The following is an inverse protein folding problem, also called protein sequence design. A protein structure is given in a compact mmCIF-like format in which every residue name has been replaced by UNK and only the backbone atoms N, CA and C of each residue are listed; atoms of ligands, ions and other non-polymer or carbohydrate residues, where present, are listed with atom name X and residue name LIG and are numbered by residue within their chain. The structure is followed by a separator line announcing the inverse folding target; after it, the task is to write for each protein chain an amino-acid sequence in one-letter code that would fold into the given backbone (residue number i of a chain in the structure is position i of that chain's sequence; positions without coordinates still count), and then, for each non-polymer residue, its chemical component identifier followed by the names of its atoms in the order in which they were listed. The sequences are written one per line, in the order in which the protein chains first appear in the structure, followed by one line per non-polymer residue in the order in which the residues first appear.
data_IF_974893112933
#
_entry.id   IF_974893112933
#
_cell.length_a   1.000
_cell.length_b   1.000
_cell.length_c   1.000
_cell.angle_alpha   90.00
_cell.angle_beta   90.00
_cell.angle_gamma   90.00
#
_symmetry.space_group_name_H-M   'P 1'
#
loop_
_entity.id
_entity.type
_entity.pdbx_description
1 polymer ?
#
# COMPACT_ATOMS: atom_id res chain seq x y z
N UNK A 1 30.56 1.40 62.01
CA UNK A 1 29.40 1.97 61.71
C UNK A 1 29.35 2.75 60.07
N UNK A 2 28.57 1.91 59.47
CA UNK A 2 27.73 2.29 57.96
C UNK A 2 26.53 2.89 57.72
N UNK A 3 26.61 4.03 57.45
CA UNK A 3 25.45 4.87 56.88
C UNK A 3 25.00 4.42 55.77
N UNK A 4 23.44 3.95 56.01
CA UNK A 4 22.77 3.29 54.81
C UNK A 4 22.15 4.88 54.10
N UNK A 5 22.59 4.31 52.80
CA UNK A 5 22.43 5.41 51.75
C UNK A 5 20.56 6.18 51.84
N UNK A 6 20.62 7.05 51.86
CA UNK A 6 19.13 7.78 52.11
C UNK A 6 18.81 8.20 50.47
N UNK A 7 19.63 8.10 49.92
CA UNK A 7 19.58 8.25 48.06
C UNK A 7 18.65 7.48 47.31
N UNK A 8 18.34 5.76 47.53
CA UNK A 8 18.08 5.03 47.06
C UNK A 8 16.63 4.80 47.45
N UNK A 9 16.10 5.42 48.88
CA UNK A 9 14.93 5.44 48.99
C UNK A 9 13.90 6.56 48.06
N UNK A 10 14.59 7.76 47.54
CA UNK A 10 13.88 8.72 47.20
C UNK A 10 13.24 8.90 45.44
N UNK A 11 14.25 7.93 44.85
CA UNK A 11 13.85 7.06 43.83
C UNK A 11 12.99 6.57 44.08
N UNK A 12 12.71 5.25 44.59
CA UNK A 12 11.47 4.44 44.15
C UNK A 12 10.19 4.94 44.36
N UNK A 13 9.66 5.99 45.83
CA UNK A 13 9.16 7.10 45.89
C UNK A 13 8.59 7.77 44.88
N UNK A 14 9.48 8.13 44.12
CA UNK A 14 8.64 9.10 42.63
C UNK A 14 8.44 7.96 41.37
N UNK A 15 9.02 7.31 41.41
CA UNK A 15 7.74 5.70 40.69
C UNK A 15 6.75 5.42 40.92
N UNK A 16 6.61 5.10 42.26
CA UNK A 16 5.39 4.79 42.66
C UNK A 16 4.41 5.67 42.03
N UNK A 17 4.51 7.07 42.79
CA UNK A 17 3.52 8.26 42.51
C UNK A 17 3.20 8.76 40.73
N UNK A 18 4.48 7.76 39.94
CA UNK A 18 3.89 8.42 38.24
C UNK A 18 2.99 7.27 38.02
N UNK A 19 2.46 6.13 38.97
CA UNK A 19 2.26 4.67 38.55
C UNK A 19 0.80 4.74 38.70
N UNK A 20 0.15 6.14 39.93
CA UNK A 20 -1.08 5.72 40.53
C UNK A 20 -1.85 6.96 39.89
N UNK A 21 -1.40 7.50 38.73
CA UNK A 21 -2.47 8.77 38.30
C UNK A 21 -3.19 8.41 36.61
N UNK A 22 -2.88 6.98 36.60
CA UNK A 22 -3.70 6.21 35.26
C UNK A 22 -5.38 5.16 36.26
N UNK A 23 -5.19 5.47 37.30
CA UNK A 23 -6.66 4.95 37.80
C UNK A 23 -7.73 5.45 38.46
N UNK A 24 -7.89 6.59 37.79
CA UNK A 24 -9.50 7.26 37.96
C UNK A 24 -10.03 7.14 37.11
N UNK A 25 -10.94 5.94 37.68
CA UNK A 25 -12.15 5.40 36.86
C UNK A 25 -13.34 7.21 36.27
N UNK A 26 -13.54 7.21 34.94
CA UNK A 26 -14.16 8.18 34.68
C UNK A 26 -15.71 8.14 35.74
N UNK A 27 -15.82 9.46 36.53
CA UNK A 27 -17.39 9.10 36.66
C UNK A 27 -18.71 9.15 35.79
N UNK A 28 -19.15 8.38 35.91
CA UNK A 28 -20.48 7.88 35.07
C UNK A 28 -21.74 8.79 35.00
N UNK A 29 -20.96 10.21 34.04
CA UNK A 29 -22.33 10.96 34.42
C UNK A 29 -23.44 10.20 33.57
N UNK A 30 -24.88 9.76 34.05
CA UNK A 30 -26.08 9.74 33.16
C UNK A 30 -25.97 10.16 32.17
N UNK A 31 -25.59 9.22 31.05
CA UNK A 31 -25.79 9.32 29.20
C UNK A 31 -26.72 9.79 28.99
N UNK A 32 -27.65 10.92 29.15
CA UNK A 32 -29.24 11.42 28.36
C UNK A 32 -29.30 10.08 27.68
N UNK A 33 -30.24 9.09 27.67
CA UNK A 33 -30.94 8.22 26.76
C UNK A 33 -31.22 8.66 25.99
N UNK A 34 -30.43 8.84 24.56
CA UNK A 34 -30.86 9.40 23.37
C UNK A 34 -31.89 8.13 22.90
N UNK A 35 -33.20 8.55 22.89
CA UNK A 35 -34.33 7.73 22.11
C UNK A 35 -33.95 7.58 20.94
N UNK A 36 -34.17 5.78 20.00
CA UNK A 36 -33.60 5.22 19.66
C UNK A 36 -33.82 6.02 18.05
N UNK A 37 -32.92 6.45 17.75
CA UNK A 37 -33.33 6.94 16.41
C UNK A 37 -32.87 6.48 15.15
N UNK A 38 -34.42 6.36 15.24
CA UNK A 38 -34.42 4.97 13.31
C UNK A 38 -33.62 5.12 12.60
N UNK A 39 -32.77 4.60 12.22
CA UNK A 39 -31.71 4.57 11.47
C UNK A 39 -32.11 4.90 10.32
N UNK A 40 -32.46 6.47 9.70
CA UNK A 40 -32.52 7.26 8.52
C UNK A 40 -32.19 6.14 7.14
N UNK A 41 -32.78 6.15 5.97
CA UNK A 41 -32.34 5.31 4.93
C UNK A 41 -31.14 6.06 4.56
N UNK A 42 -30.25 4.83 4.26
CA UNK A 42 -28.72 5.25 4.23
C UNK A 42 -28.47 6.04 2.92
N UNK A 43 -27.84 7.50 2.80
CA UNK A 43 -27.82 8.27 2.12
C UNK A 43 -26.53 6.89 0.58
N UNK A 44 -26.88 7.07 -0.38
CA UNK A 44 -26.32 5.88 -1.50
C UNK A 44 -25.10 6.28 -1.44
N UNK A 45 -24.26 7.43 -1.29
CA UNK A 45 -22.64 7.79 -1.29
C UNK A 45 -22.26 6.84 0.26
N UNK A 46 -23.10 7.12 1.09
CA UNK A 46 -22.36 6.41 2.24
C UNK A 46 -22.92 4.95 2.58
N UNK A 47 -23.37 4.43 1.92
CA UNK A 47 -23.76 2.91 1.38
C UNK A 47 -22.59 2.77 0.55
N UNK A 48 -22.18 3.54 -0.44
CA UNK A 48 -20.99 3.04 -1.38
C UNK A 48 -19.51 3.18 -0.43
N UNK A 49 -19.69 4.17 0.46
CA UNK A 49 -18.47 4.27 1.00
C UNK A 49 -18.26 3.18 1.88
N UNK A 50 -19.17 2.55 2.61
CA UNK A 50 -19.53 1.03 3.14
C UNK A 50 -18.74 0.10 2.63
N UNK A 51 -19.11 0.17 1.38
CA UNK A 51 -18.68 -0.96 0.52
C UNK A 51 -17.21 -0.44 0.40
N UNK A 52 -16.60 0.36 -0.40
CA UNK A 52 -15.53 0.66 -0.46
C UNK A 52 -14.88 0.21 0.80
N UNK A 53 -14.55 0.40 1.85
CA UNK A 53 -13.69 -0.04 3.09
C UNK A 53 -13.66 -1.39 3.53
N UNK A 54 -15.38 -2.38 3.12
CA UNK A 54 -15.57 -3.52 3.76
C UNK A 54 -14.54 -4.22 2.42
N UNK A 55 -14.45 -4.08 1.46
CA UNK A 55 -14.06 -4.98 -0.33
C UNK A 55 -12.31 -4.44 0.00
N UNK A 56 -12.01 -3.61 0.57
CA UNK A 56 -10.57 -3.15 0.67
C UNK A 56 -9.41 -4.42 0.57
N UNK A 57 -9.94 -5.17 2.09
CA UNK A 57 -9.10 -6.37 2.65
C UNK A 57 -9.57 -7.74 2.21
N UNK A 58 -10.11 -7.78 0.73
CA UNK A 58 -10.76 -8.88 -0.16
C UNK A 58 -9.26 -9.49 -1.03
N UNK A 59 -9.28 -11.04 -1.40
CA UNK A 59 -8.57 -11.07 -2.54
C UNK A 59 -8.73 -10.85 -3.46
N UNK A 60 -7.80 -10.22 -4.12
CA UNK A 60 -7.91 -10.02 -5.95
C UNK A 60 -8.57 -10.75 -6.16
N UNK A 61 -8.78 -12.33 -5.66
CA UNK A 61 -9.76 -13.52 -7.02
C UNK A 61 -11.01 -13.52 -6.58
N UNK A 62 -11.16 -13.16 -5.27
CA UNK A 62 -13.14 -12.67 -5.05
C UNK A 62 -13.47 -11.25 -5.27
N UNK A 63 -12.48 -10.77 -5.59
CA UNK A 63 -12.58 -9.22 -6.20
C UNK A 63 -13.10 -8.66 -7.06
N UNK A 64 -11.88 -10.11 -8.33
CA UNK A 64 -12.67 -10.10 -9.71
C UNK A 64 -13.97 -10.85 -10.10
N UNK A 65 -14.33 -12.01 -9.19
CA UNK A 65 -15.28 -13.19 -9.06
C UNK A 65 -16.57 -12.04 -9.01
N UNK A 66 -16.69 -11.33 -7.83
CA UNK A 66 -17.51 -10.31 -7.10
C UNK A 66 -18.27 -9.23 -8.67
N UNK A 67 -16.74 -8.45 -9.04
CA UNK A 67 -17.18 -7.26 -10.29
C UNK A 67 -17.68 -8.31 -11.56
N UNK A 68 -17.35 -9.58 -11.96
CA UNK A 68 -17.74 -10.21 -12.74
C UNK A 68 -19.33 -10.48 -12.56
N UNK A 69 -19.53 -11.00 -11.43
CA UNK A 69 -21.15 -11.05 -10.98
C UNK A 69 -22.12 -9.65 -11.17
N UNK A 70 -21.73 -8.79 -10.37
CA UNK A 70 -21.91 -7.05 -10.98
C UNK A 70 -22.16 -6.82 -12.46
N UNK A 71 -21.25 -7.05 -12.76
CA UNK A 71 -21.04 -6.58 -14.67
C UNK A 71 -22.14 -7.38 -15.34
N UNK A 72 -22.85 -8.82 -14.80
CA UNK A 72 -23.98 -9.30 -15.89
C UNK A 72 -24.77 -9.11 -15.41
N UNK A 73 -25.58 -8.35 -14.07
CA UNK A 73 -26.73 -7.82 -13.84
C UNK A 73 -26.71 -6.35 -14.32
N UNK A 74 -28.13 -5.61 -14.20
CA UNK A 74 -28.14 -4.32 -14.40
C UNK A 74 -27.45 -3.75 -14.03
N UNK A 75 -26.97 -2.65 -14.80
CA UNK A 75 -26.29 -1.45 -14.56
C UNK A 75 -27.05 -0.44 -14.15
N UNK A 76 -27.10 0.11 -12.88
CA UNK A 76 -27.67 1.37 -12.69
C UNK A 76 -26.24 1.25 -12.26
N UNK A 77 -26.08 3.18 -12.07
CA UNK A 77 -25.00 4.12 -11.34
C UNK A 77 -24.92 3.79 -10.31
N UNK A 78 -25.41 3.21 -9.11
CA UNK A 78 -24.95 2.23 -7.91
C UNK A 78 -24.17 0.95 -8.46
N UNK A 79 -24.76 0.03 -8.80
CA UNK A 79 -23.97 -1.08 -9.35
C UNK A 79 -22.91 -0.84 -10.33
N UNK A 80 -22.94 0.30 -10.95
CA UNK A 80 -21.60 0.30 -12.03
C UNK A 80 -20.42 0.68 -11.25
N UNK A 81 -20.63 1.54 -10.11
CA UNK A 81 -19.73 2.18 -8.83
C UNK A 81 -18.95 1.10 -8.07
N UNK A 82 -20.01 0.24 -7.81
CA UNK A 82 -19.80 -1.35 -6.80
C UNK A 82 -18.33 -1.89 -7.97
N UNK A 83 -19.27 -2.09 -8.79
CA UNK A 83 -18.55 -2.74 -9.92
C UNK A 83 -16.93 -2.32 -10.16
N UNK A 84 -16.73 -1.23 -10.33
CA UNK A 84 -15.42 0.14 -10.15
C UNK A 84 -14.65 0.34 -9.12
N UNK A 85 -15.55 0.42 -8.14
CA UNK A 85 -14.90 -0.13 -6.20
C UNK A 85 -14.18 -1.68 -6.01
N UNK A 86 -14.52 -2.59 -7.01
CA UNK A 86 -14.38 -4.08 -6.73
C UNK A 86 -13.04 -4.14 -7.73
N UNK A 87 -12.95 -3.49 -8.43
CA UNK A 87 -11.79 -3.57 -9.87
C UNK A 87 -10.86 -2.97 -9.37
N UNK A 88 -11.30 -1.48 -8.91
CA UNK A 88 -9.88 -0.63 -8.26
C UNK A 88 -9.67 -1.67 -7.16
N UNK A 89 -10.30 -2.47 -5.99
CA UNK A 89 -9.32 -2.76 -5.37
C UNK A 89 -8.43 -4.22 -5.60
N UNK A 90 -8.30 -4.70 -7.06
CA UNK A 90 -7.82 -5.85 -7.68
C UNK A 90 -6.36 -5.76 -7.79
N UNK A 91 -5.51 -4.83 -8.17
CA UNK A 91 -4.60 -4.11 -8.32
C UNK A 91 -3.86 -4.67 -9.53
N UNK A 92 -5.19 -4.78 -10.22
CA UNK A 92 -4.08 -5.70 -12.23
C UNK A 92 -4.79 -3.96 -12.93
N UNK A 93 -3.49 -3.51 -13.58
CA UNK A 93 -3.64 -2.58 -13.93
C UNK A 93 -5.04 -2.44 -14.90
N UNK A 94 -4.90 -3.49 -16.06
CA UNK A 94 -6.06 -4.06 -16.98
C UNK A 94 -7.47 -3.60 -16.02
N UNK A 95 -7.64 -3.74 -14.77
CA UNK A 95 -8.77 -4.07 -14.00
C UNK A 95 -8.97 -2.24 -13.60
N UNK A 96 -8.10 -1.81 -13.38
CA UNK A 96 -8.24 -0.02 -12.80
C UNK A 96 -8.22 0.73 -13.99
N UNK A 97 -7.51 0.23 -15.36
CA UNK A 97 -8.62 0.69 -16.86
C UNK A 97 -9.53 0.59 -16.94
N UNK A 98 -10.45 -0.76 -16.50
CA UNK A 98 -11.74 -0.50 -16.38
C UNK A 98 -12.53 0.17 -15.54
N UNK A 99 -11.88 0.31 -14.38
CA UNK A 99 -13.01 0.59 -12.86
C UNK A 99 -12.94 2.04 -13.56
N UNK A 100 -11.53 2.76 -13.88
CA UNK A 100 -11.70 4.42 -14.40
C UNK A 100 -12.91 4.82 -15.74
N UNK A 101 -13.17 3.45 -16.75
CA UNK A 101 -13.87 3.50 -17.71
C UNK A 101 -15.37 3.81 -16.78
N UNK A 102 -15.70 2.67 -15.94
CA UNK A 102 -16.88 2.89 -15.94
C UNK A 102 -16.78 3.90 -14.76
N UNK A 103 -16.05 4.30 -14.10
CA UNK A 103 -16.21 5.89 -13.52
C UNK A 103 -16.51 6.99 -13.89
N UNK A 104 -16.07 6.86 -15.32
CA UNK A 104 -16.56 7.75 -16.46
C UNK A 104 -17.90 8.15 -16.73
N UNK A 105 -18.09 6.58 -17.35
CA UNK A 105 -20.21 6.32 -17.60
C UNK A 105 -20.88 6.52 -16.51
N UNK A 106 -20.59 6.60 -15.27
CA UNK A 106 -21.25 7.57 -14.17
C UNK A 106 -21.34 8.63 -14.35
N UNK A 107 -20.08 9.48 -14.10
CA UNK A 107 -20.16 10.78 -14.28
C UNK A 107 -20.84 11.54 -15.47
N UNK A 108 -20.66 11.16 -16.54
CA UNK A 108 -21.63 11.42 -17.73
C UNK A 108 -23.04 11.11 -18.17
N UNK A 109 -23.94 10.24 -16.57
CA UNK A 109 -25.11 9.84 -16.57
C UNK A 109 -25.46 11.01 -15.66
N UNK A 110 -26.86 11.80 -15.62
CA UNK A 110 -27.37 12.84 -15.05
C UNK A 110 -27.74 12.10 -13.45
N UNK A 111 -26.87 11.70 -12.60
CA UNK A 111 -27.55 11.14 -11.37
C UNK A 111 -26.36 11.88 -10.08
N UNK A 112 -27.23 11.72 -8.64
CA UNK A 112 -26.42 12.59 -7.34
C UNK A 112 -25.32 11.86 -7.07
N UNK A 113 -24.90 10.77 -7.86
CA UNK A 113 -23.18 10.35 -7.68
C UNK A 113 -22.37 10.93 -8.28
N UNK A 114 -22.45 11.58 -9.01
CA UNK A 114 -21.60 12.07 -10.01
C UNK A 114 -20.20 12.65 -8.97
N UNK A 115 -20.42 13.50 -8.09
CA UNK A 115 -19.04 14.06 -7.20
C UNK A 115 -18.32 12.87 -6.59
N UNK A 116 -18.73 11.58 -6.15
CA UNK A 116 -18.24 10.09 -5.31
C UNK A 116 -17.43 9.65 -6.42
N UNK A 117 -18.28 9.78 -7.83
CA UNK A 117 -17.76 8.63 -9.02
C UNK A 117 -16.70 9.72 -9.63
N UNK A 118 -16.65 11.34 -9.31
CA UNK A 118 -15.02 11.92 -10.32
C UNK A 118 -13.93 11.82 -8.61
N UNK A 119 -14.21 11.81 -7.87
CA UNK A 119 -13.47 11.47 -6.73
C UNK A 119 -12.83 9.89 -6.83
N UNK A 120 -13.47 9.17 -6.94
CA UNK A 120 -12.76 7.37 -7.97
C UNK A 120 -12.07 7.66 -8.68
N UNK A 121 -12.77 8.26 -9.85
CA UNK A 121 -11.75 8.52 -11.31
C UNK A 121 -10.46 8.87 -10.74
N UNK A 122 -10.54 10.25 -10.30
CA UNK A 122 -9.25 10.73 -9.81
C UNK A 122 -8.30 9.80 -9.14
N UNK A 123 -9.00 9.07 -7.90
CA UNK A 123 -7.73 8.20 -7.32
C UNK A 123 -6.91 6.95 -8.24
N UNK A 124 -7.99 6.42 -9.27
CA UNK A 124 -7.93 5.57 -9.86
C UNK A 124 -6.87 5.79 -11.08
N UNK A 125 -6.94 7.22 -11.59
CA UNK A 125 -6.40 7.88 -12.97
C UNK A 125 -4.76 7.80 -12.47
N UNK A 126 -4.75 8.01 -10.93
CA UNK A 126 -3.02 8.37 -10.14
C UNK A 126 -2.85 7.13 -10.07
N UNK A 127 -3.62 6.13 -9.16
CA UNK A 127 -2.77 4.74 -9.62
C UNK A 127 -2.35 4.76 -10.45
N UNK A 128 -2.76 4.27 -11.85
CA UNK A 128 -2.39 4.26 -12.93
C UNK A 128 -1.06 4.73 -13.16
N UNK A 129 -0.98 6.13 -13.33
CA UNK A 129 0.07 6.95 -13.29
C UNK A 129 1.19 6.27 -12.15
N UNK A 130 0.74 5.58 -11.16
CA UNK A 130 2.05 4.98 -10.35
C UNK A 130 2.25 3.76 -10.62
N UNK A 131 1.64 3.09 -11.18
CA UNK A 131 1.67 1.59 -11.92
C UNK A 131 2.56 1.83 -12.71
N UNK A 132 2.30 2.59 -13.75
CA UNK A 132 2.90 3.20 -15.06
C UNK A 132 4.06 3.32 -14.29
N UNK A 133 4.98 4.27 -13.56
CA UNK A 133 6.05 4.74 -13.25
C UNK A 133 7.06 3.59 -12.54
N UNK A 134 6.24 2.91 -11.83
CA UNK A 134 6.63 1.51 -11.27
C UNK A 134 7.72 0.69 -12.38
N UNK A 135 6.91 0.43 -13.68
CA UNK A 135 7.11 -0.39 -14.66
C UNK A 135 8.25 0.15 -15.36
N UNK A 136 8.36 1.39 -15.50
CA UNK A 136 9.42 2.25 -16.09
C UNK A 136 10.55 2.10 -15.14
N UNK A 137 10.58 2.22 -13.73
CA UNK A 137 11.63 1.84 -13.01
C UNK A 137 11.92 0.81 -12.60
N UNK A 138 11.04 -0.51 -12.59
CA UNK A 138 11.34 -1.60 -13.23
C UNK A 138 12.34 -2.10 -14.20
N UNK A 139 12.11 -1.39 -15.57
CA UNK A 139 12.80 -1.71 -16.41
C UNK A 139 13.40 -1.08 -16.90
N UNK A 140 13.90 -0.09 -16.31
CA UNK A 140 15.25 0.74 -16.14
C UNK A 140 16.60 -0.28 -15.09
N UNK A 141 16.09 -0.78 -13.83
CA UNK A 141 16.50 -1.55 -13.13
C UNK A 141 17.13 -2.81 -13.63
N UNK A 142 16.18 -3.13 -14.34
CA UNK A 142 16.72 -4.66 -15.38
C UNK A 142 17.99 -3.81 -16.55
N UNK A 143 17.81 -3.01 -17.14
CA UNK A 143 18.72 -2.34 -17.71
C UNK A 143 20.20 -2.22 -16.87
N UNK A 144 20.37 -1.53 -16.03
CA UNK A 144 20.94 -0.90 -15.29
C UNK A 144 21.61 -2.39 -14.36
N UNK A 145 21.41 -3.28 -14.50
CA UNK A 145 21.96 -4.38 -14.03
C UNK A 145 22.59 -5.66 -14.94
N UNK A 146 22.00 -5.54 -16.05
CA UNK A 146 22.79 -6.19 -17.24
C UNK A 146 24.31 -5.28 -17.49
N UNK A 147 23.69 -3.83 -17.59
CA UNK A 147 25.06 -2.97 -18.11
C UNK A 147 26.30 -3.45 -16.68
N UNK A 148 26.00 -3.53 -15.52
CA UNK A 148 26.59 -4.00 -14.41
C UNK A 148 27.02 -5.31 -14.59
N UNK A 149 26.77 -6.25 -15.20
CA UNK A 149 26.80 -7.65 -15.08
C UNK A 149 28.09 -7.73 -16.68
N UNK A 150 27.68 -6.79 -17.87
CA UNK A 150 28.68 -6.73 -18.74
C UNK A 150 30.32 -6.31 -18.22
N UNK A 151 29.86 -4.78 -17.57
CA UNK A 151 31.03 -3.80 -17.13
C UNK A 151 32.04 -5.46 -15.97
N UNK A 152 31.43 -6.40 -15.15
CA UNK A 152 31.87 -6.75 -14.50
C UNK A 152 32.58 -8.22 -15.29
N UNK A 153 32.16 -8.45 -16.16
CA UNK A 153 32.34 -9.63 -17.05
C UNK A 153 33.83 -9.31 -17.76
N UNK A 154 33.85 -7.44 -18.27
CA UNK A 154 34.80 -7.25 -18.60
C UNK A 154 36.15 -6.60 -17.62
N UNK A 155 35.78 -6.52 -16.55
CA UNK A 155 36.57 -6.55 -15.34
C UNK A 155 37.29 -7.76 -14.77
N UNK A 156 37.04 -8.73 -14.55
CA UNK A 156 36.92 -10.36 -15.05
C UNK A 156 38.09 -10.32 -15.93
N UNK A 157 37.84 -10.47 -17.07
CA UNK A 157 38.42 -10.54 -18.23
C UNK A 157 39.76 -10.05 -18.10
N UNK A 158 39.68 -8.71 -17.66
CA UNK A 158 41.07 -7.69 -17.45
C UNK A 158 42.00 -8.45 -16.64
N UNK A 159 41.40 -8.67 -15.40
CA UNK A 159 42.12 -9.73 -14.46
C UNK A 159 42.78 -10.77 -15.00
N UNK A 160 42.24 -11.35 -16.00
CA UNK A 160 42.67 -12.60 -16.73
C UNK A 160 44.08 -12.14 -17.28
N UNK A 161 43.64 -11.71 -17.88
CA UNK A 161 44.72 -11.06 -18.90
C UNK A 161 46.13 -10.55 -18.20
N UNK A 162 45.99 -9.79 -17.18
CA UNK A 162 46.63 -9.16 -15.90
C UNK A 162 47.81 -9.94 -15.34
N UNK A 163 46.60 -11.20 -15.08
CA UNK A 163 47.24 -12.99 -14.55
C UNK A 163 48.29 -13.38 -15.61
N UNK A 164 48.01 -13.75 -17.05
CA UNK A 164 48.27 -14.45 -17.80
C UNK A 164 50.08 -13.91 -18.01
N UNK A 165 49.66 -12.39 -18.02
CA UNK A 165 50.87 -11.34 -18.41
C UNK A 165 51.73 -11.29 -17.02
N UNK A 166 51.40 -11.59 -15.67
CA UNK A 166 52.86 -11.83 -14.63
C UNK A 166 52.86 -13.03 -14.76
N UNK A 167 52.63 -14.22 -15.55
CA UNK A 167 53.30 -15.23 -15.42
C UNK A 167 54.82 -15.06 -15.89
N UNK A 168 55.42 -15.43 -15.45
CA UNK A 168 57.28 -15.77 -15.08
C UNK A 168 57.53 -16.48 -16.93
N UNK A 169 58.00 -16.14 -18.19
CA UNK A 169 58.14 -17.11 -19.46
C UNK A 169 59.29 -18.05 -18.80
N UNK A 170 58.33 -19.30 -18.89
CA UNK A 170 59.38 -20.59 -18.78
C UNK A 170 60.37 -20.73 -19.48
N UNK A 171 61.46 -20.36 -19.17
CA UNK A 171 63.00 -20.07 -19.48
C UNK A 171 63.73 -18.82 -19.49
N UNK A 172 63.68 -18.00 -18.78
CA UNK A 172 64.78 -17.31 -18.34
C UNK A 172 65.35 -17.54 -17.14
N UNK A 173 65.87 -18.89 -17.16
CA UNK A 173 66.75 -19.62 -16.26
C UNK A 173 67.62 -20.65 -17.27
N UNK A 174 68.88 -20.41 -16.90
CA UNK A 174 70.14 -21.04 -17.49
C UNK A 174 70.92 -20.88 -18.73
N UNK A 175 71.76 -19.25 -19.33
CA UNK A 175 72.40 -19.04 -19.96
C UNK A 175 73.40 -19.17 -18.93
N UNK A 176 74.61 -19.46 -18.46
CA UNK A 176 76.30 -19.47 -18.20
C UNK A 176 76.27 -18.41 -17.61
#
# INVERSE_FOLDING_TARGET
MKRPDFRLLTAVAVAAALLAACAAPPKTEPKPQLAPIAPAPLDPTRALTVFYVQTRDLPSAELSKRALELGNGIQTPDVTLRQAILLGHTHNPADTARAITLTESVIKADNGLKPYAQLLNAMWTERRKLEDQIDKQTAAGKDAQKRADQLKQQLDALKAVERDLAKPVPGASKGD
#
